data_IF_623348431865
#
_entry.id   IF_623348431865
#
_cell.length_a   1.000
_cell.length_b   1.000
_cell.length_c   1.000
_cell.angle_alpha   90.00
_cell.angle_beta   90.00
_cell.angle_gamma   90.00
#
_symmetry.space_group_name_H-M   'P 1'
#
loop_
_entity.id
_entity.type
_entity.pdbx_description
1 polymer ?
#
# COMPACT_ATOMS: atom_id res chain seq x y z
N UNK A 1 18.33 -10.04 -43.69
CA UNK A 1 16.79 -9.98 -43.47
C UNK A 1 16.10 -10.77 -42.67
N UNK A 2 16.18 -11.45 -42.54
CA UNK A 2 14.81 -12.21 -41.65
C UNK A 2 15.42 -12.06 -40.05
N UNK A 3 16.78 -12.60 -39.59
CA UNK A 3 17.36 -12.25 -38.24
C UNK A 3 17.13 -10.81 -38.04
N UNK A 4 16.94 -9.78 -39.25
CA UNK A 4 16.95 -8.50 -38.24
C UNK A 4 15.49 -7.98 -38.46
N UNK A 5 14.53 -8.64 -38.88
CA UNK A 5 13.27 -8.82 -38.32
C UNK A 5 12.87 -9.25 -37.43
N UNK A 6 13.65 -10.43 -36.61
CA UNK A 6 13.21 -11.58 -35.52
C UNK A 6 13.98 -10.69 -34.14
N UNK A 7 15.04 -9.74 -34.78
CA UNK A 7 15.56 -9.07 -33.41
C UNK A 7 14.89 -7.93 -33.47
N UNK A 8 13.96 -7.24 -34.14
CA UNK A 8 13.34 -6.08 -33.80
C UNK A 8 12.09 -6.95 -32.78
N UNK A 9 11.27 -7.67 -33.67
CA UNK A 9 10.32 -8.16 -32.78
C UNK A 9 10.98 -8.21 -31.58
N UNK A 10 12.07 -8.99 -31.03
CA UNK A 10 12.36 -8.92 -29.95
C UNK A 10 12.41 -8.28 -28.93
N UNK A 11 13.15 -7.00 -29.48
CA UNK A 11 13.35 -5.71 -28.86
C UNK A 11 11.84 -4.90 -28.20
N UNK A 12 10.82 -5.04 -29.46
CA UNK A 12 9.91 -4.61 -29.42
C UNK A 12 9.12 -5.50 -28.29
N UNK A 13 9.00 -6.64 -27.91
CA UNK A 13 8.39 -7.81 -26.81
C UNK A 13 9.12 -7.28 -25.86
N UNK A 14 9.94 -7.31 -25.98
CA UNK A 14 10.82 -6.73 -24.45
C UNK A 14 10.34 -5.54 -23.59
N UNK A 15 10.56 -4.61 -24.75
CA UNK A 15 9.93 -2.81 -24.31
C UNK A 15 8.42 -3.08 -24.02
N UNK A 16 7.35 -3.76 -24.40
CA UNK A 16 6.00 -3.66 -24.08
C UNK A 16 5.85 -4.54 -22.48
N UNK A 17 6.74 -5.69 -22.17
CA UNK A 17 7.03 -6.38 -21.09
C UNK A 17 7.46 -5.70 -19.67
N UNK A 18 8.19 -4.37 -20.02
CA UNK A 18 8.71 -3.58 -19.50
C UNK A 18 7.55 -2.05 -18.82
N UNK A 19 6.84 -2.12 -19.75
CA UNK A 19 6.40 -0.80 -19.74
C UNK A 19 4.81 -1.25 -19.10
N UNK A 20 4.49 -2.39 -18.87
CA UNK A 20 3.39 -3.46 -18.12
C UNK A 20 3.88 -3.08 -17.00
N UNK A 21 5.09 -2.68 -16.26
CA UNK A 21 5.66 -3.09 -14.94
C UNK A 21 5.57 -1.58 -14.28
N UNK A 22 5.58 -0.50 -14.89
CA UNK A 22 5.55 1.06 -14.46
C UNK A 22 3.66 1.66 -15.10
N UNK A 23 3.48 2.16 -13.85
CA UNK A 23 2.18 3.20 -14.24
C UNK A 23 1.97 4.55 -14.27
N UNK A 24 1.83 5.45 -14.79
CA UNK A 24 1.37 6.91 -14.66
C UNK A 24 0.35 7.05 -13.72
N UNK A 25 0.29 7.36 -12.52
CA UNK A 25 -0.68 7.90 -12.17
C UNK A 25 -0.70 8.98 -10.74
N UNK A 26 -1.54 9.96 -10.64
CA UNK A 26 -1.43 11.05 -9.91
C UNK A 26 -0.33 11.59 -9.44
N UNK A 27 0.59 12.01 -11.30
CA UNK A 27 1.88 13.02 -11.18
C UNK A 27 2.68 11.89 -11.03
N UNK A 28 2.31 10.19 -10.95
CA UNK A 28 3.56 9.16 -10.15
C UNK A 28 4.03 8.58 -11.53
N UNK A 29 4.94 8.11 -11.51
CA UNK A 29 5.53 6.82 -12.07
C UNK A 29 5.51 6.03 -11.03
N UNK A 30 4.80 4.75 -10.62
CA UNK A 30 4.81 4.00 -10.06
C UNK A 30 4.60 2.53 -10.28
N UNK A 31 5.97 2.22 -10.18
CA UNK A 31 6.42 0.54 -10.18
C UNK A 31 6.59 -0.29 -8.95
N UNK A 32 5.40 -1.65 -9.28
CA UNK A 32 5.43 -2.54 -8.13
C UNK A 32 6.89 -3.46 -8.19
N UNK A 33 7.98 -3.41 -7.01
CA UNK A 33 8.34 -4.60 -6.79
C UNK A 33 8.03 -5.26 -6.18
N UNK A 34 7.77 -5.50 -5.41
CA UNK A 34 7.41 -6.86 -4.79
C UNK A 34 5.93 -7.67 -3.76
N UNK A 35 5.48 -8.47 -3.97
CA UNK A 35 4.82 -9.07 -2.50
C UNK A 35 5.39 -9.94 -1.93
N UNK A 36 4.96 -9.97 -0.73
CA UNK A 36 5.51 -10.95 0.21
C UNK A 36 4.70 -10.83 1.78
N UNK A 37 4.02 -12.24 1.78
CA UNK A 37 3.53 -12.99 2.65
C UNK A 37 4.18 -13.55 3.80
N UNK A 38 3.90 -12.49 5.19
CA UNK A 38 4.28 -12.76 6.25
C UNK A 38 5.73 -12.03 6.36
N UNK A 39 6.27 -10.79 5.94
CA UNK A 39 7.30 -10.45 5.57
C UNK A 39 8.14 -10.42 7.59
N UNK A 40 9.05 -10.84 7.60
CA UNK A 40 9.73 -10.54 8.55
C UNK A 40 9.99 -9.09 9.16
N UNK A 41 9.79 -8.88 10.19
CA UNK A 41 10.03 -7.00 10.39
C UNK A 41 11.54 -6.68 10.42
N UNK A 42 11.71 -5.48 9.58
CA UNK A 42 13.12 -5.05 9.90
C UNK A 42 13.86 -4.66 11.05
N UNK A 43 14.68 -5.66 11.65
CA UNK A 43 15.20 -5.31 13.16
C UNK A 43 15.59 -4.18 13.73
N UNK A 44 15.08 -2.95 13.08
CA UNK A 44 15.05 -1.52 13.49
C UNK A 44 13.39 -1.14 13.32
N UNK A 45 12.39 -1.76 13.50
CA UNK A 45 11.40 -1.37 13.66
C UNK A 45 10.36 -2.06 14.52
N UNK A 46 10.14 -1.59 15.70
CA UNK A 46 8.50 -2.24 16.44
C UNK A 46 7.64 -2.06 15.48
N UNK A 47 6.75 -4.13 15.39
CA UNK A 47 5.98 -4.11 14.57
C UNK A 47 4.81 -4.94 15.50
N UNK A 48 4.17 -3.76 15.91
CA UNK A 48 2.72 -3.91 16.60
C UNK A 48 2.12 -4.49 16.58
N UNK A 49 1.68 -4.71 14.87
CA UNK A 49 0.64 -5.04 13.71
C UNK A 49 0.47 -6.51 14.71
N UNK A 50 0.04 -7.02 15.64
CA UNK A 50 -0.27 -8.94 15.64
C UNK A 50 -1.37 -8.79 15.18
N UNK A 51 -1.05 -10.16 14.16
CA UNK A 51 -2.54 -10.69 13.57
C UNK A 51 -1.98 -11.85 14.24
N UNK A 52 -3.60 -12.08 14.52
CA UNK A 52 -4.01 -13.46 15.01
C UNK A 52 -3.49 -14.77 14.35
N UNK A 53 -3.77 -16.20 14.54
CA UNK A 53 -3.77 -17.34 13.67
C UNK A 53 -4.85 -17.23 12.86
N UNK A 54 -5.81 -16.66 12.49
CA UNK A 54 -6.58 -16.67 11.26
C UNK A 54 -5.73 -15.87 10.32
N UNK A 55 -5.07 -14.98 10.36
CA UNK A 55 -4.61 -13.92 9.62
C UNK A 55 -3.21 -13.87 9.23
N UNK A 56 -2.89 -13.44 7.95
CA UNK A 56 -1.38 -13.78 7.59
C UNK A 56 -1.18 -11.94 7.12
N UNK A 57 0.21 -11.55 7.31
CA UNK A 57 0.32 -10.43 6.70
C UNK A 57 0.46 -10.26 5.04
N UNK A 58 0.25 -9.17 4.46
CA UNK A 58 0.99 -9.27 3.35
C UNK A 58 1.71 -7.64 3.27
N UNK A 59 2.87 -7.59 2.33
CA UNK A 59 3.61 -6.69 2.35
C UNK A 59 3.90 -6.33 0.90
N UNK A 60 3.31 -5.30 0.35
CA UNK A 60 3.52 -4.76 -1.16
C UNK A 60 4.25 -3.45 -1.10
N UNK A 61 5.85 -3.92 -2.05
CA UNK A 61 6.64 -2.58 -2.14
C UNK A 61 6.78 -1.81 -3.19
N UNK A 62 6.58 -0.81 -3.16
CA UNK A 62 6.19 0.32 -4.48
C UNK A 62 7.91 1.04 -4.49
N UNK A 63 8.21 0.91 -5.62
CA UNK A 63 8.87 2.38 -5.88
C UNK A 63 7.71 3.22 -6.89
N UNK A 64 7.85 4.48 -6.08
CA UNK A 64 7.59 5.49 -6.31
C UNK A 64 8.16 6.96 -6.73
N UNK A 65 7.75 7.18 -7.75
CA UNK A 65 8.29 8.55 -8.37
C UNK A 65 7.68 9.57 -9.34
N UNK A 66 8.34 11.01 -8.87
CA UNK A 66 7.11 11.87 -9.29
C UNK A 66 8.12 12.00 -10.67
N UNK A 67 6.47 12.50 -11.74
CA UNK A 67 6.77 12.77 -13.23
C UNK A 67 7.57 14.24 -13.26
N UNK A 68 7.15 15.20 -12.19
CA UNK A 68 7.60 16.05 -12.94
C UNK A 68 9.27 16.21 -12.22
N UNK A 69 9.75 15.01 -11.57
CA UNK A 69 11.07 15.52 -10.26
C UNK A 69 11.03 16.21 -9.05
N UNK A 70 9.98 17.00 -9.14
CA UNK A 70 10.16 17.47 -7.52
C UNK A 70 9.11 16.70 -7.01
N UNK A 71 9.39 16.66 -5.18
CA UNK A 71 8.18 16.63 -4.09
C UNK A 71 7.02 16.77 -4.78
N UNK A 72 5.98 15.76 -4.35
CA UNK A 72 5.13 15.64 -5.32
C UNK A 72 4.12 14.67 -3.92
N UNK A 73 3.05 15.07 -3.70
CA UNK A 73 2.38 14.45 -2.28
C UNK A 73 1.65 13.21 -2.60
N UNK A 74 2.43 12.55 -1.98
CA UNK A 74 2.06 11.28 -2.23
C UNK A 74 0.53 10.36 -1.02
N UNK A 75 -0.41 9.66 -1.25
CA UNK A 75 -1.09 9.71 -0.59
C UNK A 75 -1.46 8.00 0.02
N UNK A 76 -1.27 7.36 0.84
CA UNK A 76 -1.03 6.13 0.69
C UNK A 76 -2.78 5.59 0.76
N UNK A 77 -3.71 6.23 1.52
CA UNK A 77 -5.01 5.98 1.53
C UNK A 77 -5.71 5.49 0.32
N UNK A 78 -5.10 6.20 -1.00
CA UNK A 78 -5.96 5.75 -2.28
C UNK A 78 -5.12 4.21 -2.56
N UNK A 79 -4.40 3.77 -1.47
CA UNK A 79 -4.00 2.21 -2.04
C UNK A 79 -4.63 1.40 -1.77
N UNK A 80 -5.34 0.56 -2.06
CA UNK A 80 -5.82 -0.93 -1.24
C UNK A 80 -6.01 -2.12 -1.88
N UNK A 81 -6.22 -3.01 -1.43
CA UNK A 81 -6.41 -4.73 -1.96
C UNK A 81 -7.83 -4.71 -2.26
N UNK A 82 -7.62 -5.28 -3.05
CA UNK A 82 -9.04 -6.50 -3.46
C UNK A 82 -9.33 -7.85 -3.40
N UNK A 83 -10.15 -8.28 -3.00
CA UNK A 83 -10.39 -9.67 -2.70
C UNK A 83 -11.91 -10.01 -3.79
N UNK A 84 -11.62 -10.38 -4.54
CA UNK A 84 -12.72 -10.69 -5.92
C UNK A 84 -13.43 -11.70 -5.67
N UNK A 85 -12.96 -13.10 -5.05
CA UNK A 85 -13.86 -14.07 -4.51
C UNK A 85 -14.69 -13.86 -3.65
N UNK A 86 -14.41 -12.69 -2.44
CA UNK A 86 -14.61 -12.67 -1.42
C UNK A 86 -15.72 -11.27 -1.49
N UNK A 87 -15.50 -10.38 -2.07
CA UNK A 87 -16.24 -9.29 -2.62
C UNK A 87 -15.26 -7.97 -1.49
N UNK A 88 -13.95 -8.04 -1.41
CA UNK A 88 -13.45 -7.71 0.05
C UNK A 88 -12.72 -6.17 -0.07
N UNK A 89 -12.93 -4.84 0.05
CA UNK A 89 -12.03 -4.01 -0.29
C UNK A 89 -11.09 -3.71 1.28
N UNK A 90 -9.68 -3.67 0.87
CA UNK A 90 -9.25 -4.10 2.16
C UNK A 90 -7.85 -2.63 2.37
N UNK A 91 -8.24 -2.11 3.23
CA UNK A 91 -7.44 -0.93 3.79
C UNK A 91 -5.89 -1.36 4.08
N UNK A 92 -5.22 -0.57 3.55
CA UNK A 92 -4.15 -0.90 4.38
C UNK A 92 -3.83 -0.75 5.69
N UNK A 93 -3.01 -1.98 6.53
CA UNK A 93 -2.79 -1.90 8.11
C UNK A 93 -1.59 -0.61 8.24
N UNK A 94 -1.13 -0.43 7.40
CA UNK A 94 0.36 0.22 7.57
C UNK A 94 1.09 0.80 6.11
N UNK A 95 1.47 1.95 6.26
CA UNK A 95 2.62 2.23 5.21
C UNK A 95 3.91 3.17 5.30
N UNK A 96 4.96 2.69 4.89
CA UNK A 96 6.16 2.88 5.39
C UNK A 96 6.92 3.30 4.19
N UNK A 97 8.16 4.30 4.33
CA UNK A 97 8.63 5.10 3.31
C UNK A 97 10.39 4.77 3.72
N UNK A 98 10.78 4.91 2.81
CA UNK A 98 12.49 4.19 2.98
C UNK A 98 13.07 6.05 3.53
N UNK A 99 13.88 6.28 4.43
CA UNK A 99 14.16 7.88 4.96
C UNK A 99 15.20 7.94 4.80
N UNK A 100 16.51 6.83 5.28
CA UNK A 100 17.83 7.04 5.10
C UNK A 100 18.05 5.45 5.13
N UNK A 101 19.42 5.33 4.63
CA UNK A 101 19.88 4.00 4.26
C UNK A 101 19.44 2.79 5.08
N UNK A 102 18.60 2.07 5.12
CA UNK A 102 17.87 1.14 5.75
C UNK A 102 16.83 2.01 6.63
N UNK A 103 16.84 2.73 6.99
CA UNK A 103 15.43 3.26 7.89
C UNK A 103 14.04 3.24 7.03
N UNK A 104 13.16 2.97 7.54
CA UNK A 104 12.01 3.05 7.50
C UNK A 104 11.01 3.80 8.64
N UNK A 105 10.73 5.12 8.08
CA UNK A 105 9.46 5.68 8.67
C UNK A 105 8.30 5.36 8.10
N UNK A 106 6.86 5.46 9.22
CA UNK A 106 6.13 5.71 9.19
C UNK A 106 5.33 6.76 8.20
N UNK A 107 3.80 6.95 7.31
CA UNK A 107 3.37 7.80 7.07
C UNK A 107 2.91 8.61 8.33
N UNK A 108 2.62 7.80 9.47
CA UNK A 108 2.02 8.53 10.29
C UNK A 108 0.44 8.19 10.15
N UNK A 109 -0.22 7.92 11.83
CA UNK A 109 -1.66 7.54 11.88
C UNK A 109 -2.61 9.16 12.06
N UNK A 110 -3.76 8.84 11.46
CA UNK A 110 -4.73 9.93 11.54
C UNK A 110 -6.08 8.80 12.19
N UNK A 111 -6.95 9.44 12.71
CA UNK A 111 -7.94 9.21 13.33
C UNK A 111 -9.21 9.94 12.86
N UNK A 112 -10.52 9.32 12.46
CA UNK A 112 -11.58 10.25 11.50
C UNK A 112 -11.91 11.20 12.52
N UNK A 113 -11.92 10.90 13.89
CA UNK A 113 -12.35 12.28 14.48
C UNK A 113 -11.39 12.63 15.50
N UNK A 114 -11.33 13.73 16.36
CA UNK A 114 -10.55 14.20 17.72
C UNK A 114 -10.29 12.62 18.64
N UNK A 115 -8.88 12.82 18.87
CA UNK A 115 -8.52 11.39 20.00
C UNK A 115 -7.64 12.16 20.61
N UNK A 116 -7.45 11.89 22.17
CA UNK A 116 -6.68 12.67 22.83
C UNK A 116 -5.89 11.09 23.30
N UNK A 117 -4.58 11.09 21.67
CA UNK A 117 -3.63 9.66 21.77
C UNK A 117 -2.10 10.55 21.26
N UNK A 118 -1.00 9.91 21.28
CA UNK A 118 0.06 10.35 21.12
C UNK A 118 0.19 9.60 20.03
N UNK A 119 -0.06 8.99 19.62
CA UNK A 119 0.40 7.59 18.82
C UNK A 119 -0.83 8.01 17.64
N UNK A 120 -1.44 8.41 17.17
CA UNK A 120 -2.64 8.44 16.41
C UNK A 120 -3.60 10.40 16.45
N UNK A 121 -3.05 10.95 15.44
CA UNK A 121 -3.77 12.74 15.18
C UNK A 121 -5.23 12.34 15.01
N UNK A 122 -5.93 13.64 15.02
CA UNK A 122 -7.12 13.75 13.92
C UNK A 122 -6.22 15.37 13.08
N UNK A 123 -6.55 15.12 11.69
CA UNK A 123 -6.27 16.65 10.98
C UNK A 123 -7.15 16.67 9.65
N UNK A 124 -7.49 17.55 10.28
CA UNK A 124 -9.49 18.11 9.02
C UNK A 124 -8.70 18.00 7.70
N UNK A 125 -7.61 18.84 7.78
CA UNK A 125 -7.11 19.56 6.26
C UNK A 125 -6.83 18.15 5.64
N UNK A 126 -6.41 16.50 6.06
CA UNK A 126 -5.90 15.52 5.42
C UNK A 126 -7.30 14.70 5.57
N UNK A 127 -8.10 14.77 4.18
CA UNK A 127 -9.10 13.82 3.94
C UNK A 127 -8.51 12.43 3.68
N UNK A 128 -9.32 11.07 4.55
CA UNK A 128 -9.35 9.51 4.47
C UNK A 128 -9.37 9.92 2.66
N UNK A 129 -9.09 9.41 2.02
CA UNK A 129 -9.21 9.37 0.51
C UNK A 129 -9.64 8.17 0.09
N UNK A 130 -9.64 6.77 1.32
CA UNK A 130 -10.02 5.71 0.90
C UNK A 130 -11.63 5.10 0.58
N UNK A 131 -12.37 6.28 1.21
CA UNK A 131 -13.65 6.42 0.92
C UNK A 131 -14.41 6.64 -0.42
N UNK A 132 -13.42 7.80 -1.17
CA UNK A 132 -13.21 8.17 -2.67
C UNK A 132 -13.26 7.00 -3.72
N UNK A 133 -12.95 5.99 -3.36
CA UNK A 133 -12.77 4.63 -4.60
C UNK A 133 -13.84 3.49 -3.97
N UNK A 134 -15.13 3.55 -3.60
CA UNK A 134 -16.04 2.96 -3.45
C UNK A 134 -16.16 2.08 -3.96
N UNK A 135 -16.08 0.77 -4.24
CA UNK A 135 -16.28 -0.32 -5.05
C UNK A 135 -18.04 -0.91 -4.65
N UNK A 136 -19.33 -0.94 -5.64
CA UNK A 136 -20.41 -1.18 -5.64
C UNK A 136 -20.18 -2.80 -5.61
N UNK A 137 -21.22 -3.55 -4.88
CA UNK A 137 -20.68 -4.88 -3.75
C UNK A 137 -19.97 -5.59 -3.12
N UNK A 138 -18.59 -4.46 -2.82
CA UNK A 138 -17.48 -5.07 -2.32
C UNK A 138 -18.00 -4.46 -0.29
N UNK A 139 -17.43 -5.07 0.56
CA UNK A 139 -17.14 -4.57 1.94
C UNK A 139 -16.25 -4.24 1.83
N UNK A 140 -16.22 -2.79 2.85
CA UNK A 140 -14.81 -2.87 2.83
C UNK A 140 -14.35 -3.32 4.60
N UNK A 141 -12.91 -3.08 4.81
CA UNK A 141 -12.51 -4.35 5.82
C UNK A 141 -11.45 -3.14 6.12
N UNK A 142 -11.49 -2.46 7.09
CA UNK A 142 -11.08 -1.40 7.96
C UNK A 142 -10.46 -2.02 9.61
N UNK A 143 -8.93 -2.18 9.42
CA UNK A 143 -8.32 -2.53 10.49
C UNK A 143 -8.39 -1.33 11.55
N UNK A 144 -9.08 -1.55 12.58
CA UNK A 144 -8.72 -1.26 14.01
C UNK A 144 -7.66 -1.46 14.89
N UNK A 145 -6.65 -0.36 14.62
CA UNK A 145 -5.20 -0.30 15.79
C UNK A 145 -5.71 -0.39 17.25
N UNK A 146 -5.21 -1.09 17.93
CA UNK A 146 -5.02 -0.89 19.65
C UNK A 146 -4.17 0.71 19.72
N UNK A 147 -4.66 1.85 19.91
CA UNK A 147 -3.73 3.09 19.95
C UNK A 147 -3.83 3.42 21.55
N UNK A 148 -4.28 2.12 22.09
CA UNK A 148 -4.47 2.65 23.49
C UNK A 148 -3.44 1.75 24.11
N UNK A 149 -3.14 1.38 25.53
CA UNK A 149 -2.41 0.53 26.36
C UNK A 149 -2.96 -1.21 26.19
N UNK A 150 -1.86 -2.10 26.73
CA UNK A 150 -2.78 -3.72 26.51
C UNK A 150 -3.74 -4.14 27.55
N UNK A 151 -3.71 -2.91 28.87
CA UNK A 151 -4.53 -3.24 29.99
C UNK A 151 -5.79 -2.29 29.71
N UNK A 152 -5.74 -1.00 29.02
CA UNK A 152 -6.72 -0.34 28.79
C UNK A 152 -6.60 0.19 26.52
N UNK A 153 -7.19 -1.15 26.10
CA UNK A 153 -7.43 -1.32 24.92
C UNK A 153 -8.31 -0.09 23.79
N UNK A 154 -8.25 0.90 23.24
CA UNK A 154 -8.37 2.11 22.38
C UNK A 154 -8.18 1.54 21.38
N UNK A 155 -9.74 1.24 20.30
CA UNK A 155 -9.57 0.25 19.28
C UNK A 155 -9.92 2.06 18.12
N UNK A 156 -9.04 2.35 17.45
CA UNK A 156 -9.41 3.16 16.18
C UNK A 156 -9.47 2.77 15.23
N UNK A 157 -10.44 3.31 14.15
CA UNK A 157 -9.89 3.15 12.88
C UNK A 157 -9.18 4.19 12.50
N UNK A 158 -7.71 4.04 11.93
CA UNK A 158 -6.76 4.82 11.11
C UNK A 158 -6.96 4.85 9.76
N UNK A 159 -6.51 5.96 9.43
CA UNK A 159 -5.86 6.39 7.93
C UNK A 159 -4.55 7.13 8.18
N UNK A 160 -3.77 7.48 7.10
CA UNK A 160 -2.53 7.69 6.90
C UNK A 160 -2.42 9.33 6.60
N UNK A 161 -1.51 10.02 7.06
CA UNK A 161 -1.03 11.34 6.55
C UNK A 161 -0.37 11.13 5.18
N UNK A 162 -0.55 12.27 4.70
CA UNK A 162 0.23 12.37 3.28
C UNK A 162 1.39 12.85 3.23
N UNK A 163 2.70 12.13 2.55
CA UNK A 163 4.07 12.79 2.41
C UNK A 163 4.41 13.24 1.14
N UNK A 164 5.41 14.61 0.67
CA UNK A 164 5.91 14.73 -0.18
C UNK A 164 6.75 13.92 -0.55
N UNK A 165 7.00 13.19 -2.04
CA UNK A 165 7.75 12.26 -2.22
C UNK A 165 8.06 12.55 -3.77
N UNK A 166 9.87 12.68 -3.97
CA UNK A 166 10.35 12.92 -5.17
C UNK A 166 10.71 11.36 -5.57
N UNK A 167 11.23 10.51 -5.21
CA UNK A 167 11.34 9.08 -5.52
C UNK A 167 11.82 8.23 -4.08
N UNK A 168 11.09 7.47 -4.03
CA UNK A 168 11.04 6.33 -2.74
C UNK A 168 10.76 5.25 -3.12
N UNK A 169 11.13 4.08 -2.29
CA UNK A 169 10.19 3.09 -1.98
C UNK A 169 9.48 3.11 -0.98
N UNK A 170 8.49 2.49 -1.22
CA UNK A 170 7.05 2.25 0.05
C UNK A 170 6.63 1.06 -0.10
N UNK A 171 6.51 0.33 1.57
CA UNK A 171 6.11 -0.75 1.95
C UNK A 171 4.58 -0.52 2.33
N UNK A 172 3.81 -1.38 1.59
CA UNK A 172 2.48 -0.77 1.74
C UNK A 172 2.18 -2.08 3.00
N UNK A 173 1.13 -2.52 3.70
CA UNK A 173 1.20 -3.59 4.74
C UNK A 173 -0.34 -3.79 4.75
N UNK A 174 -1.24 -4.91 4.71
CA UNK A 174 -2.30 -5.66 4.79
C UNK A 174 -2.39 -7.02 5.98
N UNK A 175 -3.08 -6.65 6.34
CA UNK A 175 -3.59 -7.92 7.05
C UNK A 175 -4.64 -8.78 6.64
N UNK A 176 -4.89 -9.96 6.36
CA UNK A 176 -6.06 -10.73 5.72
C UNK A 176 -6.21 -11.90 6.14
N UNK A 177 -7.36 -12.84 6.00
CA UNK A 177 -7.24 -13.98 5.96
C UNK A 177 -6.52 -14.91 5.91
N UNK A 178 -6.04 -16.17 6.15
CA UNK A 178 -5.12 -17.04 5.80
C UNK A 178 -5.63 -17.67 4.22
N UNK A 179 -6.63 -18.32 4.20
CA UNK A 179 -7.38 -18.62 3.24
C UNK A 179 -7.71 -17.92 1.60
N UNK A 180 -7.29 -15.87 1.76
CA UNK A 180 -6.90 -15.23 0.44
C UNK A 180 -5.87 -16.21 -0.23
N UNK A 181 -6.19 -15.97 -1.40
CA UNK A 181 -4.87 -16.82 -1.85
C UNK A 181 -4.86 -15.90 -3.14
N UNK A 182 -5.43 -14.49 -3.25
CA UNK A 182 -5.21 -14.00 -4.43
C UNK A 182 -5.30 -12.46 -4.20
N UNK A 183 -4.73 -11.46 -4.17
CA UNK A 183 -5.35 -9.64 -4.13
C UNK A 183 -4.79 -9.10 -5.91
N UNK A 184 -5.83 -8.20 -6.01
CA UNK A 184 -5.61 -7.17 -6.63
C UNK A 184 -5.48 -6.03 -5.65
N UNK A 185 -4.53 -5.43 -6.73
CA UNK A 185 -3.79 -4.17 -5.49
C UNK A 185 -4.04 -2.59 -6.37
N UNK A 186 -4.78 -1.68 -6.14
CA UNK A 186 -5.32 -0.28 -6.53
C UNK A 186 -4.69 0.59 -5.74
N UNK A 187 -4.22 1.90 -7.01
CA UNK A 187 -4.21 3.30 -6.52
C UNK A 187 -5.20 4.26 -6.91
N UNK A 188 -5.73 4.42 -6.13
CA UNK A 188 -7.48 5.11 -6.39
C UNK A 188 -8.13 4.49 -7.77
N UNK A 189 -8.34 4.46 -9.02
CA UNK A 189 -9.31 4.21 -9.75
C UNK A 189 -8.14 2.84 -10.65
N UNK A 190 -7.17 2.73 -10.29
CA UNK A 190 -5.55 2.06 -10.88
C UNK A 190 -5.74 0.95 -10.50
N UNK A 191 -5.92 -0.02 -11.12
CA UNK A 191 -5.39 -1.72 -10.79
C UNK A 191 -3.63 -1.45 -10.94
N UNK A 192 -3.03 -1.27 -9.88
CA UNK A 192 -1.24 -1.81 -10.16
C UNK A 192 -1.14 -3.44 -10.57
N UNK A 193 -1.60 -4.36 -9.86
CA UNK A 193 -1.04 -5.37 -9.99
C UNK A 193 -2.44 -6.71 -9.56
N UNK A 194 -2.41 -7.92 -9.92
CA UNK A 194 -2.78 -8.95 -9.71
C UNK A 194 -2.01 -9.97 -8.92
N UNK A 195 -2.11 -10.56 -8.04
CA UNK A 195 -0.91 -10.65 -6.88
C UNK A 195 -1.62 -11.96 -6.18
N UNK A 196 -0.96 -13.33 -6.24
CA UNK A 196 -1.00 -14.50 -5.74
C UNK A 196 -0.38 -14.53 -4.54
N UNK A 197 -1.10 -14.93 -3.40
CA UNK A 197 -0.81 -14.35 -1.90
C UNK A 197 -1.13 -15.73 -0.84
N UNK A 198 0.11 -16.62 -1.90
CA UNK A 198 0.45 -18.28 -1.20
C UNK A 198 1.38 -17.60 0.21
#
# INVERSE_FOLDING_TARGET
MKHFILAICLLVSLAQVQAQREKKIDGFIMELKKVKVNPKPLQAVSYNLHASDSFKKVMVRLRVKSLTEKPETFDPNKFFAVDEVAKKRIRPSDARYNHILHEYLSFGFLAPSEVENPMVGYDPSIKDTFSDYFMEGYTDVEHKVNVGSLDEPEKSIIYFKTQPVKSNLIDVYFVVKKQVGQLKFYYGDTVLLDAKIK
#
